data_IF_983398106334
#
_entry.id   IF_983398106334
#
_cell.length_a   1.000
_cell.length_b   1.000
_cell.length_c   1.000
_cell.angle_alpha   90.00
_cell.angle_beta   90.00
_cell.angle_gamma   90.00
#
_symmetry.space_group_name_H-M   'P 1'
#
loop_
_entity.id
_entity.type
_entity.pdbx_description
1 polymer ?
#
# COMPACT_ATOMS: atom_id res chain seq x y z
N UNK A 1 -6.25 9.69 -28.51
CA UNK A 1 -5.63 8.73 -27.87
C UNK A 1 -5.52 8.63 -26.53
N UNK A 2 -6.37 7.15 -26.07
CA UNK A 2 -6.08 7.35 -24.67
C UNK A 2 -4.73 6.98 -24.08
N UNK A 3 -3.69 7.94 -22.93
CA UNK A 3 -2.67 7.50 -22.34
C UNK A 3 -3.04 6.43 -21.50
N UNK A 4 -2.97 4.92 -22.37
CA UNK A 4 -2.71 3.90 -21.62
C UNK A 4 -1.23 2.80 -21.43
N UNK A 5 -1.34 2.37 -20.10
CA UNK A 5 -0.10 1.98 -19.28
C UNK A 5 -0.58 0.77 -18.82
N UNK A 6 -0.14 -0.15 -19.06
CA UNK A 6 0.36 -1.25 -18.48
C UNK A 6 0.96 -1.78 -17.44
N UNK A 7 0.59 -2.14 -15.95
CA UNK A 7 1.53 -2.91 -14.46
C UNK A 7 1.32 -3.62 -14.29
N UNK A 8 2.22 -4.96 -13.86
CA UNK A 8 2.51 -6.20 -13.84
C UNK A 8 2.52 -5.65 -12.07
N UNK A 9 0.99 -6.15 -11.34
CA UNK A 9 1.00 -6.40 -9.53
C UNK A 9 1.58 -7.76 -9.24
N UNK A 10 2.36 -7.43 -7.88
CA UNK A 10 2.96 -9.07 -7.79
C UNK A 10 1.95 -9.75 -6.99
N UNK A 11 1.04 -9.11 -6.25
CA UNK A 11 -0.02 -10.11 -5.79
C UNK A 11 -1.64 -9.68 -5.78
N UNK A 12 -2.22 -10.71 -5.90
CA UNK A 12 -4.01 -10.35 -6.41
C UNK A 12 -4.76 -8.87 -5.26
N UNK A 13 -4.09 -9.56 -4.02
CA UNK A 13 -4.60 -8.51 -2.92
C UNK A 13 -4.28 -6.90 -3.18
N UNK A 14 -3.53 -6.81 -3.83
CA UNK A 14 -2.82 -5.54 -3.93
C UNK A 14 -3.88 -5.10 -5.63
N UNK A 15 -3.59 -6.09 -6.20
CA UNK A 15 -4.18 -5.70 -7.37
C UNK A 15 -5.95 -5.02 -7.18
N UNK A 16 -6.67 -6.05 -6.25
CA UNK A 16 -8.13 -5.90 -5.66
C UNK A 16 -7.67 -4.76 -5.26
N UNK A 17 -6.95 -4.08 -4.28
CA UNK A 17 -6.85 -2.91 -3.43
C UNK A 17 -6.79 -1.46 -4.86
N UNK A 18 -5.95 -1.52 -5.96
CA UNK A 18 -6.17 -0.92 -6.66
C UNK A 18 -7.71 -0.65 -7.01
N UNK A 19 -8.74 -1.25 -6.97
CA UNK A 19 -10.17 -1.05 -7.48
C UNK A 19 -10.62 -0.31 -6.10
N UNK A 20 -10.38 -0.02 -5.15
CA UNK A 20 -10.54 0.79 -4.37
C UNK A 20 -10.03 1.78 -4.37
N UNK A 21 -8.86 2.21 -4.84
CA UNK A 21 -7.94 3.81 -4.82
C UNK A 21 -8.47 4.00 -6.27
N UNK A 22 -8.51 3.64 -7.72
CA UNK A 22 -8.99 3.89 -8.69
C UNK A 22 -10.34 3.64 -9.25
N UNK A 23 -11.45 4.44 -9.92
CA UNK A 23 -12.64 3.68 -10.79
C UNK A 23 -11.62 2.96 -12.05
N UNK A 24 -12.93 2.30 -12.26
CA UNK A 24 -12.10 1.34 -13.60
C UNK A 24 -13.36 2.06 -14.81
N UNK A 25 -13.31 2.18 -15.96
CA UNK A 25 -13.69 2.90 -17.00
C UNK A 25 -14.04 1.42 -17.89
N UNK A 26 -14.84 1.42 -18.78
CA UNK A 26 -16.21 0.49 -19.14
C UNK A 26 -14.86 -0.62 -20.10
N UNK A 27 -13.51 -0.44 -20.04
CA UNK A 27 -12.88 -1.60 -20.46
C UNK A 27 -12.58 -2.34 -19.48
N UNK A 28 -12.41 -1.66 -18.29
CA UNK A 28 -11.84 -2.55 -16.80
C UNK A 28 -10.29 -1.64 -16.42
N UNK A 29 -10.33 -0.75 -17.37
CA UNK A 29 -8.71 -0.29 -17.16
C UNK A 29 -9.43 0.96 -16.01
N UNK A 30 -7.89 1.09 -15.24
CA UNK A 30 -8.03 1.99 -13.89
C UNK A 30 -7.33 3.52 -14.12
N UNK A 31 -8.69 4.36 -14.19
CA UNK A 31 -8.45 6.04 -14.23
C UNK A 31 -7.59 6.21 -13.48
N UNK A 32 -6.33 6.99 -13.49
CA UNK A 32 -5.34 7.04 -12.84
C UNK A 32 -5.86 8.68 -12.53
N UNK A 33 -6.09 8.55 -10.93
CA UNK A 33 -6.10 10.33 -10.79
C UNK A 33 -4.60 10.95 -9.84
N UNK A 34 -4.65 12.42 -9.42
CA UNK A 34 -3.56 12.43 -8.99
C UNK A 34 -3.67 13.35 -7.65
N UNK A 35 -4.97 12.47 -7.30
CA UNK A 35 -5.57 12.60 -5.56
C UNK A 35 -5.22 11.80 -5.11
N UNK A 36 -4.91 10.86 -5.16
CA UNK A 36 -4.23 9.87 -4.25
C UNK A 36 -2.34 9.74 -4.51
N UNK A 37 -2.02 9.57 -2.83
CA UNK A 37 -0.47 9.45 -3.23
C UNK A 37 0.72 8.48 -4.56
N UNK A 38 -0.77 7.28 -4.35
CA UNK A 38 0.09 6.50 -5.57
C UNK A 38 -0.30 6.67 -6.61
N UNK A 39 -1.44 7.33 -7.58
CA UNK A 39 -1.40 8.09 -8.59
C UNK A 39 -0.36 8.85 -8.70
N UNK A 40 -0.01 9.80 -8.24
CA UNK A 40 0.90 10.63 -8.21
C UNK A 40 2.62 10.28 -8.92
N UNK A 41 2.55 8.94 -8.05
CA UNK A 41 3.62 7.91 -8.13
C UNK A 41 3.64 7.11 -9.51
N UNK A 42 2.29 6.36 -9.83
CA UNK A 42 2.44 6.02 -11.07
C UNK A 42 2.84 7.27 -12.35
N UNK A 43 1.96 8.20 -12.46
CA UNK A 43 2.47 9.48 -13.62
C UNK A 43 4.46 9.60 -13.37
N UNK A 44 4.56 9.73 -12.37
CA UNK A 44 6.22 10.43 -11.66
C UNK A 44 7.06 9.28 -12.62
N UNK A 45 6.36 7.66 -12.34
CA UNK A 45 7.25 6.93 -12.99
C UNK A 45 7.01 6.53 -14.76
N UNK A 46 5.97 7.49 -14.99
CA UNK A 46 5.67 7.24 -16.60
C UNK A 46 6.93 7.76 -17.06
N UNK A 47 7.00 7.02 -18.46
CA UNK A 47 8.55 7.26 -19.53
C UNK A 47 7.90 6.64 -20.81
N UNK A 48 8.08 7.97 -21.58
CA UNK A 48 7.77 7.93 -23.21
C UNK A 48 8.72 7.19 -23.81
N UNK A 49 8.12 6.30 -24.85
CA UNK A 49 9.32 5.24 -25.71
C UNK A 49 8.97 5.84 -27.28
N UNK A 50 9.82 5.62 -28.11
CA UNK A 50 9.57 5.74 -29.27
C UNK A 50 9.49 4.33 -29.98
N UNK A 51 9.33 3.76 -29.53
CA UNK A 51 8.41 2.08 -30.02
C UNK A 51 7.59 2.04 -29.39
N UNK A 52 6.39 1.19 -29.35
CA UNK A 52 5.63 0.35 -29.23
C UNK A 52 6.03 -0.61 -27.85
N UNK A 53 5.51 -0.60 -26.57
CA UNK A 53 6.65 -0.97 -25.27
C UNK A 53 5.56 -2.30 -25.46
N UNK A 54 6.35 -3.43 -24.66
CA UNK A 54 5.57 -4.25 -24.72
C UNK A 54 5.31 -4.64 -23.21
N UNK A 55 3.97 -5.24 -23.62
CA UNK A 55 2.64 -4.85 -22.61
C UNK A 55 3.13 -5.92 -21.50
N UNK A 56 2.20 -5.56 -20.32
CA UNK A 56 2.61 -6.58 -19.06
C UNK A 56 1.71 -7.63 -19.01
N UNK A 57 2.39 -8.65 -19.50
CA UNK A 57 1.65 -10.09 -19.28
C UNK A 57 2.05 -11.00 -18.08
N UNK A 58 1.86 -10.50 -16.75
CA UNK A 58 1.91 -11.08 -15.33
C UNK A 58 0.30 -11.46 -15.35
N UNK A 59 0.48 -12.47 -14.58
CA UNK A 59 -1.03 -12.95 -14.20
C UNK A 59 -2.20 -12.18 -13.12
N UNK A 60 -1.20 -10.83 -12.83
CA UNK A 60 -2.47 -10.06 -12.37
C UNK A 60 -1.56 -8.29 -13.08
N UNK A 61 -1.75 -8.49 -14.51
CA UNK A 61 -1.71 -7.31 -15.47
C UNK A 61 -2.53 -6.27 -15.25
N UNK A 62 -2.46 -5.14 -14.85
CA UNK A 62 -3.65 -3.97 -15.19
C UNK A 62 -3.49 -3.04 -16.35
N UNK A 63 -4.48 -2.05 -16.08
CA UNK A 63 -4.19 -1.03 -17.86
C UNK A 63 -4.72 -0.39 -16.75
N UNK A 64 -3.80 1.35 -16.52
CA UNK A 64 -3.64 1.91 -16.59
C UNK A 64 -4.03 3.44 -17.12
N UNK A 65 -5.00 4.22 -17.10
CA UNK A 65 -5.27 5.33 -18.09
C UNK A 65 -4.99 6.92 -17.45
N UNK A 66 -4.13 7.32 -18.06
CA UNK A 66 -3.29 8.34 -17.40
C UNK A 66 -4.22 9.46 -17.36
N UNK A 67 -4.19 10.62 -16.12
CA UNK A 67 -5.52 11.47 -16.57
C UNK A 67 -4.48 12.86 -17.50
N UNK A 68 -5.22 13.88 -18.01
CA UNK A 68 -4.50 14.74 -18.98
C UNK A 68 -4.14 15.73 -18.40
N UNK A 69 -3.28 16.39 -17.50
CA UNK A 69 -2.80 17.29 -17.28
C UNK A 69 -1.59 17.79 -17.55
N UNK A 70 -1.27 18.91 -16.43
CA UNK A 70 0.21 19.50 -17.26
C UNK A 70 1.45 18.31 -17.01
N UNK A 71 1.23 17.60 -16.31
CA UNK A 71 2.60 16.78 -15.66
C UNK A 71 2.28 15.66 -16.44
N UNK A 72 1.21 15.04 -17.49
CA UNK A 72 1.44 14.07 -18.48
C UNK A 72 1.06 14.76 -19.87
N UNK A 73 0.88 15.65 -20.07
CA UNK A 73 0.63 16.36 -21.38
C UNK A 73 1.93 16.01 -22.61
N UNK A 74 3.15 15.56 -21.88
CA UNK A 74 4.27 15.73 -22.80
C UNK A 74 4.23 14.18 -23.23
N UNK A 75 3.05 13.57 -22.13
CA UNK A 75 3.14 11.62 -22.89
C UNK A 75 1.77 11.98 -23.82
N UNK A 76 1.46 13.04 -24.43
CA UNK A 76 -0.11 13.03 -25.36
C UNK A 76 0.78 12.23 -27.04
N UNK A 77 0.10 11.63 -27.60
CA UNK A 77 0.41 10.86 -28.78
C UNK A 77 1.91 10.12 -28.46
N UNK A 78 2.66 9.90 -27.51
CA UNK A 78 3.75 8.77 -27.37
C UNK A 78 3.39 7.95 -26.68
N UNK A 79 3.80 6.84 -27.18
CA UNK A 79 3.80 5.46 -26.72
C UNK A 79 4.36 5.11 -25.40
N UNK A 80 3.60 5.34 -23.91
CA UNK A 80 4.45 5.06 -22.68
C UNK A 80 4.38 3.85 -21.90
N UNK A 81 5.24 4.03 -21.08
CA UNK A 81 5.47 2.75 -19.96
C UNK A 81 6.40 3.05 -19.26
N UNK A 82 5.82 1.52 -18.13
CA UNK A 82 7.20 1.64 -17.08
C UNK A 82 8.08 0.85 -16.90
N UNK A 83 9.48 1.31 -16.52
CA UNK A 83 10.72 0.68 -17.02
C UNK A 83 10.52 -0.60 -15.35
N UNK A 84 11.46 -1.27 -16.06
CA UNK A 84 11.15 -2.71 -14.79
C UNK A 84 11.79 -2.42 -13.62
N UNK A 85 12.13 -1.23 -13.35
CA UNK A 85 12.84 -0.60 -11.79
C UNK A 85 11.43 0.09 -11.25
N UNK A 86 10.82 1.11 -12.32
CA UNK A 86 9.80 1.57 -11.99
C UNK A 86 8.26 0.12 -11.66
N UNK A 87 8.46 -0.48 -12.22
CA UNK A 87 7.24 -1.67 -11.43
C UNK A 87 7.40 -1.95 -10.56
N UNK A 88 9.09 -2.06 -10.07
CA UNK A 88 9.49 -2.65 -8.81
C UNK A 88 9.24 -2.25 -7.73
N UNK A 89 9.43 -0.66 -7.57
CA UNK A 89 9.20 0.34 -7.03
C UNK A 89 7.55 0.82 -6.65
N UNK A 90 7.19 0.39 -7.69
CA UNK A 90 5.92 0.89 -7.46
C UNK A 90 5.03 -0.55 -7.07
N UNK A 91 5.10 -1.66 -6.94
CA UNK A 91 4.55 -2.92 -6.46
C UNK A 91 5.55 -2.71 -4.58
N UNK A 92 6.39 -2.42 -4.39
CA UNK A 92 6.91 -1.86 -2.89
C UNK A 92 6.01 -0.65 -1.87
N UNK A 93 6.03 0.66 -2.97
CA UNK A 93 5.01 1.68 -2.79
C UNK A 93 3.55 0.94 -2.49
N UNK A 94 3.07 0.24 -3.68
CA UNK A 94 1.38 -0.06 -3.50
C UNK A 94 1.43 -0.85 -2.04
N UNK A 95 2.53 -1.88 -1.64
CA UNK A 95 2.29 -2.73 -0.21
C UNK A 95 2.16 -1.58 0.61
N UNK A 96 3.39 -1.05 0.74
CA UNK A 96 3.48 0.38 1.53
C UNK A 96 2.03 0.35 1.92
N UNK A 97 1.52 1.19 0.88
CA UNK A 97 0.16 2.36 0.84
C UNK A 97 -0.48 1.58 1.34
N UNK A 98 -1.02 -0.12 1.10
CA UNK A 98 -1.92 -0.51 1.56
C UNK A 98 -1.76 -0.96 3.32
N UNK A 99 -0.14 -1.18 3.66
CA UNK A 99 0.14 -2.09 5.08
C UNK A 99 -0.53 -0.47 5.63
N UNK A 100 -0.13 0.67 5.34
CA UNK A 100 -0.69 1.86 6.22
C UNK A 100 -1.81 2.13 6.36
N UNK A 101 -2.80 2.33 5.37
CA UNK A 101 -3.63 1.96 5.05
C UNK A 101 -4.65 1.19 6.34
N UNK A 102 -4.48 -0.10 6.11
CA UNK A 102 -4.78 -1.16 7.23
C UNK A 102 -4.35 -1.25 8.44
N UNK A 103 -3.35 -0.68 9.26
CA UNK A 103 -2.90 0.00 10.11
C UNK A 103 -3.55 1.11 10.57
N UNK A 104 -3.71 2.00 9.72
CA UNK A 104 -4.43 3.36 10.69
C UNK A 104 -5.94 2.66 10.70
N UNK A 105 -6.37 2.13 9.71
CA UNK A 105 -7.99 2.04 9.79
C UNK A 105 -8.09 1.04 11.00
N UNK A 106 -7.23 -0.41 11.34
CA UNK A 106 -7.52 -0.82 12.84
C UNK A 106 -7.39 -0.23 13.34
N UNK A 107 -5.96 0.45 13.79
CA UNK A 107 -5.98 1.51 15.28
C UNK A 107 -7.18 2.15 15.70
N UNK A 108 -7.79 2.94 14.76
CA UNK A 108 -8.75 3.97 14.91
C UNK A 108 -9.90 3.35 15.57
N UNK A 109 -10.19 1.79 14.79
CA UNK A 109 -11.34 1.00 15.70
C UNK A 109 -10.48 0.50 16.82
N UNK A 110 -9.64 0.01 16.97
CA UNK A 110 -9.05 -0.58 18.51
C UNK A 110 -8.99 0.53 18.98
N UNK A 111 -8.79 1.85 19.39
CA UNK A 111 -9.69 2.85 20.00
C UNK A 111 -11.06 2.96 20.72
N UNK A 112 -11.85 2.20 19.83
CA UNK A 112 -13.27 2.53 19.82
C UNK A 112 -13.63 1.28 20.43
N UNK A 113 -12.59 0.50 20.79
CA UNK A 113 -13.15 -1.12 21.58
C UNK A 113 -14.05 -2.18 20.87
N UNK A 114 -14.10 -2.19 19.76
CA UNK A 114 -14.67 -2.94 18.48
C UNK A 114 -13.63 -4.44 18.48
N UNK A 115 -14.20 -5.61 18.76
CA UNK A 115 -13.84 -6.78 18.20
C UNK A 115 -12.47 -6.82 16.75
N UNK A 116 -11.35 -7.50 16.76
CA UNK A 116 -10.63 -7.69 15.90
C UNK A 116 -11.14 -8.13 14.96
N UNK A 117 -11.98 -8.97 14.79
CA UNK A 117 -12.62 -10.12 13.36
C UNK A 117 -13.52 -9.17 12.80
N UNK A 118 -14.14 -7.71 13.67
CA UNK A 118 -15.30 -6.88 13.16
C UNK A 118 -14.59 -5.99 12.31
N UNK A 119 -13.41 -5.77 13.27
CA UNK A 119 -12.36 -4.61 12.12
C UNK A 119 -11.90 -5.25 10.88
N UNK A 120 -11.62 -6.75 10.89
CA UNK A 120 -10.91 -7.25 9.48
C UNK A 120 -12.10 -7.33 8.39
N UNK A 121 -13.52 -7.86 9.08
CA UNK A 121 -14.21 -7.55 8.18
C UNK A 121 -14.98 -6.12 7.40
N UNK A 122 -14.97 -5.48 8.31
CA UNK A 122 -15.09 -4.31 8.42
C UNK A 122 -14.23 -3.71 6.99
N UNK A 123 -12.75 -3.53 7.35
CA UNK A 123 -11.82 -3.35 6.31
C UNK A 123 -11.88 -4.08 4.77
N UNK A 124 -12.10 -5.27 4.94
CA UNK A 124 -12.45 -6.22 3.70
C UNK A 124 -13.59 -5.10 2.82
N UNK A 125 -14.82 -4.90 3.59
CA UNK A 125 -15.93 -4.79 3.18
C UNK A 125 -15.71 -3.35 2.38
N UNK A 126 -15.01 -2.20 3.35
CA UNK A 126 -15.05 -0.98 3.14
C UNK A 126 -14.02 -0.95 1.52
N UNK A 127 -12.85 -1.84 1.70
CA UNK A 127 -12.09 -1.47 0.78
C UNK A 127 -12.46 -2.80 -0.63
N UNK A 128 -13.40 -3.18 -0.55
CA UNK A 128 -13.85 -4.19 -1.46
C UNK A 128 -13.29 -5.43 -2.30
N UNK A 129 -12.28 -5.75 -0.81
CA UNK A 129 -11.45 -6.86 -0.97
C UNK A 129 -11.98 -8.20 -1.29
N UNK A 130 -13.06 -8.37 -1.93
CA UNK A 130 -13.88 -10.04 -1.91
C UNK A 130 -13.35 -11.13 -1.85
N UNK A 131 -12.08 -11.41 -1.89
CA UNK A 131 -11.67 -13.05 -1.69
C UNK A 131 -11.62 -13.36 0.26
N UNK A 132 -12.15 -14.68 0.05
CA UNK A 132 -12.51 -15.19 1.22
C UNK A 132 -10.67 -15.27 1.95
N UNK A 133 -9.98 -15.54 1.10
CA UNK A 133 -8.62 -16.17 2.13
C UNK A 133 -8.09 -14.66 2.66
N UNK A 134 -8.75 -13.55 2.47
CA UNK A 134 -8.26 -12.25 2.40
C UNK A 134 -8.23 -11.86 4.71
N UNK A 135 -9.23 -12.67 4.92
CA UNK A 135 -9.78 -12.36 6.45
C UNK A 135 -8.79 -13.55 7.24
N UNK A 136 -8.24 -14.46 6.66
CA UNK A 136 -7.32 -15.36 7.57
C UNK A 136 -5.84 -14.54 7.62
N UNK A 137 -5.63 -14.21 5.70
CA UNK A 137 -4.16 -13.20 5.76
C UNK A 137 -4.39 -11.95 6.53
N UNK A 138 -5.26 -11.64 6.92
CA UNK A 138 -5.51 -10.10 7.16
C UNK A 138 -5.31 -10.13 8.83
N UNK A 139 -6.28 -11.03 9.65
CA UNK A 139 -5.75 -11.38 10.81
C UNK A 139 -4.71 -11.74 11.39
N UNK A 140 -3.68 -12.22 10.47
CA UNK A 140 -2.44 -13.07 10.82
C UNK A 140 -1.65 -11.74 10.92
N UNK A 141 -1.76 -10.79 9.77
CA UNK A 141 -1.02 -9.54 9.90
C UNK A 141 -1.03 -8.85 10.33
N UNK A 142 -2.52 -8.67 11.25
CA UNK A 142 -2.93 -7.97 12.37
C UNK A 142 -1.92 -8.09 13.73
N UNK A 143 -2.34 -9.85 13.90
CA UNK A 143 -1.48 -10.62 14.96
C UNK A 143 0.16 -10.33 14.66
N UNK A 144 0.64 -10.36 13.80
CA UNK A 144 1.84 -10.63 14.14
C UNK A 144 2.32 -8.79 14.00
N UNK A 145 1.46 -7.87 13.76
CA UNK A 145 1.53 -6.59 14.15
C UNK A 145 1.95 -5.98 16.09
N UNK A 146 0.74 -6.85 16.57
CA UNK A 146 0.34 -6.41 17.79
C UNK A 146 1.67 -7.36 18.31
N UNK A 147 2.10 -8.29 17.85
CA UNK A 147 3.21 -9.29 18.51
C UNK A 147 4.69 -8.27 18.48
N UNK A 148 5.04 -7.84 17.79
CA UNK A 148 5.84 -6.95 17.63
C UNK A 148 5.48 -5.75 18.49
N UNK A 149 4.93 -4.91 18.50
CA UNK A 149 4.39 -4.16 19.54
C UNK A 149 4.36 -3.98 21.13
N UNK A 150 3.67 -5.14 20.68
CA UNK A 150 4.48 -6.13 22.45
C UNK A 150 5.71 -6.37 22.79
N UNK A 151 6.62 -6.75 22.02
CA UNK A 151 8.12 -6.46 22.23
C UNK A 151 8.57 -5.79 22.10
N UNK A 152 8.37 -4.83 21.56
CA UNK A 152 8.99 -3.09 21.41
C UNK A 152 8.83 -2.77 22.61
N UNK A 153 7.65 -2.73 23.21
CA UNK A 153 7.26 -1.96 24.65
C UNK A 153 7.78 -3.30 26.07
N UNK A 154 7.93 -4.44 26.03
CA UNK A 154 8.71 -4.83 26.48
C UNK A 154 10.12 -4.64 26.72
N UNK A 155 10.97 -4.31 25.83
CA UNK A 155 11.96 -3.75 25.38
C UNK A 155 12.09 -2.44 25.54
N UNK A 156 11.10 -1.43 25.79
CA UNK A 156 11.15 -0.47 26.28
C UNK A 156 10.82 -0.13 28.08
N UNK A 157 9.93 -1.30 28.19
CA UNK A 157 9.92 -0.82 29.76
C UNK A 157 11.24 -2.25 30.54
N UNK A 158 11.81 -2.49 30.09
CA UNK A 158 12.55 -3.55 30.84
C UNK A 158 14.00 -2.45 30.41
N UNK A 159 14.45 -1.89 29.60
CA UNK A 159 15.03 -0.68 29.63
C UNK A 159 15.32 0.28 30.95
N UNK A 160 13.87 0.84 30.71
CA UNK A 160 13.39 1.97 31.52
C UNK A 160 13.60 1.25 33.89
N UNK A 161 13.59 -0.16 33.68
CA UNK A 161 13.46 -0.77 35.09
C UNK A 161 15.39 -0.49 35.11
N UNK A 162 15.61 -1.18 34.32
CA UNK A 162 17.19 -1.08 34.72
C UNK A 162 17.91 0.12 34.72
N UNK A 163 17.52 1.11 34.03
CA UNK A 163 17.75 2.10 34.48
C UNK A 163 17.52 2.93 35.92
N UNK A 164 16.16 2.67 36.34
CA UNK A 164 15.87 3.03 37.50
C UNK A 164 16.78 2.28 39.17
N UNK A 165 17.03 0.47 38.19
CA UNK A 165 17.85 0.44 39.79
C UNK A 165 19.39 1.29 39.29
N UNK A 166 19.96 1.50 38.38
CA UNK A 166 21.31 1.71 38.31
C UNK A 166 21.00 3.36 39.28
N UNK A 167 20.30 4.23 38.72
CA UNK A 167 20.36 5.02 40.01
C UNK A 167 19.73 5.25 41.50
N UNK A 168 19.12 3.83 41.70
CA UNK A 168 18.99 3.73 43.23
C UNK A 168 20.31 3.05 43.78
N UNK A 169 21.45 2.28 42.73
CA UNK A 169 22.14 1.38 43.40
C UNK A 169 23.75 2.35 42.94
N UNK A 170 23.38 3.94 42.34
CA UNK A 170 24.53 4.56 42.58
C UNK A 170 24.30 5.19 44.26
N UNK A 171 25.80 4.75 45.36
CA UNK A 171 25.66 5.67 46.38
C UNK A 171 26.01 6.87 46.61
N UNK A 172 24.68 7.50 47.08
CA UNK A 172 25.05 9.31 47.58
C UNK A 172 26.02 9.21 47.99
N UNK A 173 27.05 10.02 47.20
CA UNK A 173 28.40 10.81 47.58
C UNK A 173 27.90 11.94 48.84
N UNK A 174 28.95 11.45 49.34
CA UNK A 174 28.57 12.16 51.31
C UNK A 174 30.00 12.86 50.77
#
# INVERSE_FOLDING_TARGET
>A
MEMRLTFDVDDRIHMDYLAYLFERDTSGAYIVTARNCFGKLIIGHTQAASLPPKEACGKFAVTFILPINEATQNFQNKFIYLSAQATKQLNISLRAYFELDFWEFVQRRKALRQRKEEIIEAFILSRKLFSAEYFESLHKRAYRRELKELEALKRKLTRRAYYIESLVDEPKKV
#
